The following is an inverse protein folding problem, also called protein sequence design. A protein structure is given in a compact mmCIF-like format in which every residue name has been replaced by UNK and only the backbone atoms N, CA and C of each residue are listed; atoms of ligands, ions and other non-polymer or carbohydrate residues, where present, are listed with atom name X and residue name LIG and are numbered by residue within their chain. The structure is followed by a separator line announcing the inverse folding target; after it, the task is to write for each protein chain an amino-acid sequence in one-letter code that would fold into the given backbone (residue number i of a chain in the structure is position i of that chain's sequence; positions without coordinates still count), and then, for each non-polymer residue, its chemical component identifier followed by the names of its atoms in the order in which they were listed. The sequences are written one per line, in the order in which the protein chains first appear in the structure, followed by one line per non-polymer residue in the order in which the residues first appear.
data_IF_427264000557
#
_entry.id   IF_427264000557
#
_cell.length_a   1.000
_cell.length_b   1.000
_cell.length_c   1.000
_cell.angle_alpha   90.00
_cell.angle_beta   90.00
_cell.angle_gamma   90.00
#
_symmetry.space_group_name_H-M   'P 1'
#
loop_
_entity.id
_entity.type
_entity.pdbx_description
1 polymer ?
#
# COMPACT_ATOMS: atom_id res chain seq x y z
N UNK A 1 -13.00 -21.76 12.38
CA UNK A 1 -13.27 -20.73 12.71
C UNK A 1 -12.31 -19.44 13.13
N UNK A 2 -12.92 -18.07 12.54
CA UNK A 2 -11.69 -17.19 12.94
C UNK A 2 -11.93 -16.63 14.80
N UNK A 3 -10.88 -16.77 15.89
CA UNK A 3 -11.22 -15.88 16.75
C UNK A 3 -11.59 -14.31 16.67
N UNK A 4 -12.50 -14.01 16.80
CA UNK A 4 -13.00 -12.56 16.93
C UNK A 4 -12.47 -11.69 17.61
N UNK A 5 -11.07 -11.78 18.25
CA UNK A 5 -9.70 -10.89 18.47
C UNK A 5 -9.10 -10.65 17.52
N UNK A 6 -9.31 -11.72 16.56
CA UNK A 6 -8.50 -11.26 15.40
C UNK A 6 -8.64 -9.99 14.15
N UNK A 7 -8.25 -9.25 13.55
CA UNK A 7 -8.66 -8.28 12.61
C UNK A 7 -9.16 -8.87 11.36
N UNK A 8 -9.90 -8.77 10.22
CA UNK A 8 -10.35 -9.17 8.83
C UNK A 8 -10.51 -8.69 8.41
N UNK A 9 -9.38 -8.80 7.22
CA UNK A 9 -9.50 -7.71 6.04
C UNK A 9 -10.09 -8.46 4.91
N UNK A 10 -10.15 -7.67 3.54
CA UNK A 10 -10.22 -8.37 2.26
C UNK A 10 -9.95 -7.34 1.36
N UNK A 11 -8.78 -7.86 0.29
CA UNK A 11 -8.05 -7.50 -0.73
C UNK A 11 -9.31 -7.94 -1.75
N UNK A 12 -9.95 -6.95 -2.51
CA UNK A 12 -10.50 -6.52 -4.18
C UNK A 12 -9.83 -5.72 -5.00
N UNK A 13 -10.58 -5.75 -6.11
CA UNK A 13 -10.65 -5.15 -7.41
C UNK A 13 -11.84 -4.39 -7.23
N UNK A 14 -11.08 -2.85 -7.38
CA UNK A 14 -12.09 -1.68 -7.27
C UNK A 14 -13.35 -1.74 -8.94
N UNK A 15 -12.44 -1.96 -9.65
CA UNK A 15 -13.05 -2.14 -11.50
C UNK A 15 -11.96 -3.04 -12.15
N UNK A 16 -12.50 -3.49 -13.49
CA UNK A 16 -12.08 -4.51 -14.09
C UNK A 16 -11.13 -3.45 -15.12
N UNK A 17 -11.15 -2.33 -15.03
CA UNK A 17 -10.58 -1.52 -16.42
C UNK A 17 -11.60 -2.06 -17.91
N UNK A 18 -13.05 -2.46 -17.89
CA UNK A 18 -13.35 -2.90 -18.63
C UNK A 18 -14.20 -2.51 -19.36
N UNK A 19 -14.29 -1.31 -20.45
CA UNK A 19 -15.53 -0.76 -20.89
C UNK A 19 -16.55 -1.31 -20.91
N UNK A 20 -17.67 -1.22 -20.38
CA UNK A 20 -19.35 -1.92 -20.21
C UNK A 20 -18.95 -2.88 -19.29
N UNK A 21 -18.15 -3.33 -18.15
CA UNK A 21 -17.92 -4.21 -17.17
C UNK A 21 -19.13 -3.90 -16.06
N UNK A 22 -19.48 -5.16 -15.95
CA UNK A 22 -20.35 -5.42 -15.05
C UNK A 22 -20.28 -4.79 -13.38
N UNK A 23 -18.35 -4.92 -13.11
CA UNK A 23 -18.20 -4.64 -12.09
C UNK A 23 -17.08 -2.93 -12.48
N UNK A 24 -17.62 -2.05 -11.57
CA UNK A 24 -17.43 -0.76 -11.23
C UNK A 24 -17.03 -0.67 -10.22
N UNK A 25 -16.68 1.07 -9.45
CA UNK A 25 -16.60 1.59 -8.60
C UNK A 25 -17.79 1.38 -7.42
N UNK A 26 -18.90 1.13 -8.41
CA UNK A 26 -20.34 1.50 -7.51
C UNK A 26 -20.40 0.00 -6.84
N UNK A 27 -20.29 -1.44 -7.81
CA UNK A 27 -20.26 -2.21 -7.63
C UNK A 27 -19.70 -2.78 -6.20
N UNK A 28 -18.29 -2.56 -6.56
CA UNK A 28 -17.12 -2.52 -5.95
C UNK A 28 -17.50 -1.33 -4.22
N UNK A 29 -18.40 -0.43 -4.00
CA UNK A 29 -18.68 -0.08 -2.97
C UNK A 29 -20.01 -0.60 -2.60
N UNK A 30 -20.59 -1.28 -3.35
CA UNK A 30 -21.66 -1.97 -2.89
C UNK A 30 -21.57 -3.65 -1.63
N UNK A 31 -20.41 -3.68 -2.63
CA UNK A 31 -19.94 -5.14 -2.37
C UNK A 31 -18.86 -4.65 -0.62
N UNK A 32 -18.24 -3.86 -0.72
CA UNK A 32 -17.66 -3.27 0.63
C UNK A 32 -18.25 -2.74 2.17
N UNK A 33 -19.96 -2.63 1.54
CA UNK A 33 -20.69 -2.47 2.08
C UNK A 33 -21.60 -3.79 2.71
N UNK A 34 -21.40 -4.61 1.95
CA UNK A 34 -22.02 -5.96 2.27
C UNK A 34 -21.03 -6.61 3.41
N UNK A 35 -19.47 -6.35 3.27
CA UNK A 35 -18.50 -7.15 3.67
C UNK A 35 -18.28 -6.45 5.28
N UNK A 36 -18.71 -4.84 5.34
CA UNK A 36 -18.57 -4.59 7.01
C UNK A 36 -19.54 -4.62 7.46
N UNK A 37 -20.61 -5.03 6.87
CA UNK A 37 -21.90 -5.65 7.55
C UNK A 37 -21.65 -7.35 7.84
N UNK A 38 -20.72 -8.16 7.21
CA UNK A 38 -20.05 -9.52 8.01
C UNK A 38 -19.21 -9.23 8.77
N UNK A 39 -18.39 -7.78 9.39
CA UNK A 39 -18.17 -7.84 10.29
C UNK A 39 -16.41 -7.75 9.80
N UNK A 40 -16.13 -7.26 8.38
CA UNK A 40 -15.13 -6.62 7.82
C UNK A 40 -14.45 -5.56 8.42
N UNK A 41 -13.16 -5.29 9.04
CA UNK A 41 -12.52 -4.97 10.08
C UNK A 41 -11.77 -3.85 9.31
N UNK A 42 -11.37 -4.41 7.48
CA UNK A 42 -10.33 -3.44 6.89
C UNK A 42 -10.52 -3.62 5.26
N UNK A 43 -9.89 -2.76 3.98
CA UNK A 43 -10.26 -3.49 3.03
C UNK A 43 -8.48 -2.80 2.26
N UNK A 44 -8.41 -3.65 1.66
CA UNK A 44 -6.92 -3.57 0.53
C UNK A 44 -7.63 -3.03 -0.72
N UNK A 45 -7.47 -2.23 -1.19
CA UNK A 45 -8.11 -1.77 -2.39
C UNK A 45 -7.63 -1.57 -3.39
N UNK A 46 -7.49 -2.59 -4.53
CA UNK A 46 -6.77 -2.37 -5.83
C UNK A 46 -7.38 -2.36 -6.81
N UNK A 47 -6.85 -3.13 -8.54
CA UNK A 47 -8.10 -2.88 -9.64
C UNK A 47 -7.59 -3.58 -10.37
N UNK A 48 -8.10 -4.21 -11.46
CA UNK A 48 -7.70 -4.94 -12.71
C UNK A 48 -7.34 -6.15 -12.14
N UNK A 49 -6.74 -7.28 -13.15
CA UNK A 49 -6.06 -8.21 -13.07
C UNK A 49 -7.45 -9.50 -12.95
N UNK A 50 -8.43 -9.27 -13.93
CA UNK A 50 -9.41 -10.27 -13.69
C UNK A 50 -10.09 -10.26 -15.55
N UNK A 51 -9.14 -9.52 -16.24
CA UNK A 51 -9.51 -9.54 -17.55
C UNK A 51 -8.47 -9.48 -18.63
N UNK A 52 -8.42 -10.27 -19.52
CA UNK A 52 -7.33 -9.55 -20.88
C UNK A 52 -8.21 -8.79 -21.31
N UNK A 53 -9.33 -7.82 -21.16
CA UNK A 53 -10.00 -6.61 -22.41
C UNK A 53 -9.80 -5.55 -21.49
N UNK A 54 -9.04 -5.60 -20.60
CA UNK A 54 -8.45 -4.59 -19.39
C UNK A 54 -7.19 -3.28 -19.63
N UNK A 55 -8.13 -2.21 -19.91
CA UNK A 55 -7.42 -0.95 -20.27
C UNK A 55 -6.96 -0.31 -19.25
N UNK A 56 -6.06 -0.59 -18.65
CA UNK A 56 -5.26 0.04 -17.03
C UNK A 56 -4.30 1.07 -17.84
N UNK A 57 -4.69 2.41 -17.30
CA UNK A 57 -4.13 4.09 -17.30
C UNK A 57 -3.31 3.44 -15.66
N UNK A 58 -1.99 3.12 -16.08
CA UNK A 58 -1.05 3.20 -14.94
C UNK A 58 -0.24 4.33 -14.88
N UNK A 59 0.25 4.66 -12.88
CA UNK A 59 0.77 6.04 -13.01
C UNK A 59 1.07 5.74 -11.31
N UNK A 60 1.85 6.72 -11.15
CA UNK A 60 2.17 6.69 -9.56
C UNK A 60 0.80 7.32 -9.20
N UNK A 61 0.64 6.10 -7.67
CA UNK A 61 -0.69 5.97 -7.02
C UNK A 61 -1.88 5.60 -7.91
N UNK A 62 -2.47 5.42 -9.22
CA UNK A 62 -3.36 5.22 -9.91
C UNK A 62 -4.14 4.70 -9.49
N UNK A 63 -4.06 3.38 -8.11
CA UNK A 63 -5.45 3.25 -7.49
C UNK A 63 -5.89 3.84 -6.34
N UNK A 64 -5.00 5.20 -5.37
CA UNK A 64 -5.30 5.42 -4.49
C UNK A 64 -6.73 6.15 -4.34
N UNK A 65 -7.24 6.49 -5.57
CA UNK A 65 -8.53 7.19 -5.74
C UNK A 65 -9.74 6.47 -5.33
N UNK A 66 -9.46 4.88 -5.47
CA UNK A 66 -9.98 3.77 -5.11
C UNK A 66 -10.36 3.46 -3.90
N UNK A 67 -9.27 3.24 -2.96
CA UNK A 67 -9.30 3.44 -1.92
C UNK A 67 -9.44 4.24 -1.08
N UNK A 68 -9.64 5.80 -1.51
CA UNK A 68 -10.08 6.87 -0.67
C UNK A 68 -11.76 7.36 -0.83
N UNK A 69 -12.15 6.35 -2.21
CA UNK A 69 -13.32 6.63 -2.48
C UNK A 69 -13.94 5.62 -1.50
N UNK A 70 -13.60 4.04 -0.87
CA UNK A 70 -14.24 3.20 -0.36
C UNK A 70 -14.30 3.57 1.14
N UNK A 71 -12.92 4.12 1.50
CA UNK A 71 -12.89 4.29 2.22
C UNK A 71 -13.89 5.37 3.03
N UNK A 72 -14.14 6.84 2.76
CA UNK A 72 -15.51 7.71 2.35
C UNK A 72 -16.41 7.05 2.76
N UNK A 73 -16.75 5.93 2.15
CA UNK A 73 -18.10 6.10 1.41
C UNK A 73 -18.78 4.79 2.18
N UNK A 74 -17.87 3.99 2.90
CA UNK A 74 -17.76 2.96 3.63
C UNK A 74 -18.13 3.19 4.62
N UNK A 75 -16.41 3.99 5.20
CA UNK A 75 -16.59 4.25 6.36
C UNK A 75 -15.62 2.97 7.19
N UNK A 76 -14.59 2.58 6.29
CA UNK A 76 -14.14 1.44 7.34
C UNK A 76 -12.46 1.42 7.07
N UNK A 77 -11.38 1.37 7.68
CA UNK A 77 -10.13 1.90 7.18
C UNK A 77 -9.79 1.10 5.89
N UNK A 78 -8.87 1.36 4.93
CA UNK A 78 -8.64 1.21 4.21
C UNK A 78 -6.74 0.98 3.97
N UNK A 79 -6.40 0.33 2.80
CA UNK A 79 -4.88 0.05 2.28
C UNK A 79 -5.27 0.37 1.25
N UNK A 80 -4.16 2.11 0.65
CA UNK A 80 -3.98 2.26 -1.07
C UNK A 80 -2.95 1.10 -1.38
N UNK A 81 -2.80 0.90 -2.87
CA UNK A 81 -1.84 0.05 -3.61
C UNK A 81 -1.46 1.14 -4.59
N UNK A 82 -0.80 0.48 -5.38
CA UNK A 82 -0.31 1.01 -7.00
C UNK A 82 0.95 2.33 -6.81
N UNK A 83 1.86 1.57 -7.72
CA UNK A 83 3.10 2.38 -7.86
C UNK A 83 3.52 3.40 -7.10
N UNK A 84 3.39 2.89 -5.48
CA UNK A 84 3.71 4.00 -4.46
C UNK A 84 5.02 3.15 -3.87
N UNK A 85 6.26 4.16 -4.42
CA UNK A 85 7.36 3.48 -4.30
C UNK A 85 8.51 4.82 -3.45
N UNK A 86 7.95 5.90 -3.37
CA UNK A 86 8.45 6.77 -2.56
C UNK A 86 8.14 7.01 -1.28
N UNK A 87 9.02 7.22 -0.18
CA UNK A 87 8.36 7.72 1.37
C UNK A 87 7.19 8.90 1.28
N UNK A 88 7.84 10.15 0.51
CA UNK A 88 6.95 11.23 0.41
C UNK A 88 5.46 10.93 0.11
N UNK A 89 5.55 10.22 -0.93
CA UNK A 89 4.30 9.84 -1.81
C UNK A 89 3.41 9.08 -0.62
N UNK A 90 4.16 8.01 -0.42
CA UNK A 90 3.22 7.17 0.62
C UNK A 90 2.60 7.85 1.81
N UNK A 91 3.54 8.89 2.41
CA UNK A 91 3.22 9.89 3.50
C UNK A 91 2.10 11.13 3.08
N UNK A 92 2.00 11.06 1.73
CA UNK A 92 1.09 12.51 0.74
C UNK A 92 -0.55 11.62 1.39
N UNK A 93 -0.57 10.47 0.46
CA UNK A 93 -1.41 9.82 0.94
C UNK A 93 -1.89 9.64 2.34
N UNK A 94 -1.26 8.94 3.75
CA UNK A 94 -2.28 9.16 4.95
C UNK A 94 -2.45 10.23 5.39
N UNK A 95 -1.56 11.09 5.25
CA UNK A 95 -1.52 12.73 5.59
C UNK A 95 -2.51 13.42 5.13
N UNK A 96 -2.87 13.44 4.09
CA UNK A 96 -4.26 13.83 3.48
C UNK A 96 -5.41 12.98 3.61
N UNK A 97 -5.34 11.87 4.45
CA UNK A 97 -6.64 10.85 4.76
C UNK A 97 -7.34 10.27 3.36
N UNK A 98 -6.47 9.85 2.26
CA UNK A 98 -6.84 9.15 1.34
C UNK A 98 -6.76 7.64 1.32
N UNK A 99 -5.83 7.22 2.41
CA UNK A 99 -6.66 5.48 3.16
C UNK A 99 -5.61 5.84 4.38
N UNK A 100 -5.56 4.66 5.62
CA UNK A 100 -5.26 4.33 6.67
C UNK A 100 -3.82 4.12 6.18
N UNK A 101 -3.72 2.58 5.50
CA UNK A 101 -2.51 2.16 5.00
C UNK A 101 -1.82 2.33 3.81
N UNK A 102 -0.77 1.37 3.61
CA UNK A 102 -0.16 1.89 2.14
C UNK A 102 0.23 0.10 2.25
N UNK A 103 0.04 -0.61 0.90
CA UNK A 103 0.92 -1.47 0.58
C UNK A 103 1.96 -0.79 -0.90
N UNK A 104 2.83 -2.19 -0.20
CA UNK A 104 4.15 -1.79 -1.26
C UNK A 104 4.66 -3.43 -2.09
N UNK A 105 3.91 -3.38 -3.31
CA UNK A 105 4.63 -5.25 -3.79
C UNK A 105 5.73 -5.16 -4.45
N UNK A 106 6.13 -4.56 -5.88
CA UNK A 106 7.23 -4.73 -6.22
C UNK A 106 8.23 -3.37 -6.06
N UNK A 107 8.08 -2.41 -5.13
CA UNK A 107 8.89 -1.74 -4.45
C UNK A 107 9.57 -2.19 -3.38
N UNK A 108 8.75 -3.17 -2.61
CA UNK A 108 9.26 -3.75 -1.58
C UNK A 108 10.40 -5.39 -1.79
N UNK A 109 10.47 -5.87 -3.19
CA UNK A 109 10.81 -6.32 -3.59
C UNK A 109 12.22 -5.83 -4.38
N UNK A 110 12.04 -4.90 -4.65
CA UNK A 110 13.43 -4.07 -5.40
C UNK A 110 14.24 -3.33 -4.18
N UNK A 111 13.90 -2.82 -3.32
CA UNK A 111 13.88 -2.20 -1.86
C UNK A 111 13.41 -2.97 -0.79
N UNK A 112 13.99 -3.95 -0.33
CA UNK A 112 13.70 -5.11 0.79
C UNK A 112 13.31 -4.19 2.29
N UNK A 113 14.26 -3.24 2.23
CA UNK A 113 14.67 -2.22 3.51
C UNK A 113 13.95 -1.07 3.13
N UNK A 114 13.12 -1.11 2.73
CA UNK A 114 12.16 0.38 1.94
C UNK A 114 11.62 1.36 3.33
N UNK A 115 10.99 0.44 4.32
CA UNK A 115 10.50 1.19 5.35
C UNK A 115 11.77 2.18 6.74
N UNK A 116 12.82 1.04 6.05
CA UNK A 116 14.14 2.05 7.27
C UNK A 116 14.34 3.16 5.93
N UNK A 117 14.54 3.13 4.88
CA UNK A 117 14.88 3.90 3.82
C UNK A 117 13.88 5.37 4.50
N UNK A 118 12.35 4.94 4.02
CA UNK A 118 11.38 5.68 4.56
C UNK A 118 11.46 6.52 5.94
N UNK A 119 11.81 5.95 7.37
CA UNK A 119 12.21 6.44 8.47
C UNK A 119 13.28 7.67 7.95
N UNK A 120 14.65 6.95 7.71
CA UNK A 120 15.37 8.26 7.36
C UNK A 120 15.13 9.28 6.61
N UNK A 121 14.51 9.31 5.70
CA UNK A 121 14.18 10.61 4.96
C UNK A 121 13.24 10.93 6.32
N UNK A 122 11.69 10.76 6.69
CA UNK A 122 11.29 11.29 8.02
C UNK A 122 12.27 11.61 9.14
N UNK A 123 13.32 11.41 9.32
CA UNK A 123 14.32 11.06 10.48
C UNK A 123 13.81 11.06 11.75
N UNK A 124 13.07 9.66 11.61
CA UNK A 124 12.45 8.91 12.43
C UNK A 124 13.20 7.28 12.81
N UNK A 125 13.30 7.07 14.33
CA UNK A 125 13.76 5.97 14.52
C UNK A 125 12.89 4.81 13.84
N UNK A 126 13.52 3.41 13.91
CA UNK A 126 12.97 2.39 13.45
C UNK A 126 13.50 1.66 13.34
N UNK A 127 12.78 0.41 14.39
CA UNK A 127 13.06 -0.91 14.57
C UNK A 127 13.39 -1.84 13.91
N UNK A 128 14.43 -2.53 13.73
CA UNK A 128 15.39 -3.44 13.16
C UNK A 128 16.10 -4.49 13.71
N UNK A 129 16.02 -5.92 13.72
CA UNK A 129 16.86 -6.52 13.95
C UNK A 129 18.43 -6.46 14.34
N UNK A 130 18.70 -6.86 15.27
CA UNK A 130 19.98 -6.69 16.27
C UNK A 130 21.21 -7.11 15.09
N UNK A 131 21.27 -7.95 14.41
CA UNK A 131 21.88 -8.52 13.75
C UNK A 131 22.23 -7.25 12.48
N UNK A 132 21.35 -6.45 12.03
CA UNK A 132 21.62 -5.04 11.04
C UNK A 132 21.99 -4.10 12.01
N UNK A 133 22.24 -3.90 13.74
CA UNK A 133 22.94 -2.34 14.16
C UNK A 133 23.39 -1.59 14.01
N UNK A 134 25.13 -2.99 13.07
CA UNK A 134 25.68 -2.18 13.00
C UNK A 134 25.72 -1.65 11.21
N UNK A 135 25.28 -1.84 10.50
CA UNK A 135 24.43 -1.38 9.37
C UNK A 135 23.77 -0.16 9.41
N UNK A 136 23.42 0.33 10.64
CA UNK A 136 22.27 1.56 10.45
C UNK A 136 23.33 3.06 10.49
N UNK A 137 22.65 3.96 10.75
CA UNK A 137 23.28 5.59 10.79
C UNK A 137 24.58 5.50 10.80
N UNK A 138 25.05 4.58 12.26
CA UNK A 138 26.95 4.79 12.35
C UNK A 138 27.82 4.25 11.03
N UNK A 139 27.42 4.19 9.84
CA UNK A 139 28.21 3.79 8.57
C UNK A 139 27.27 4.56 8.22
N UNK A 140 26.69 5.82 7.99
CA UNK A 140 26.26 6.72 7.15
C UNK A 140 27.36 7.39 6.76
N UNK A 141 27.72 7.78 5.44
CA UNK A 141 28.99 8.19 4.94
C UNK A 141 30.69 7.59 5.64
N UNK A 142 30.53 6.13 5.82
CA UNK A 142 31.84 5.60 5.61
C UNK A 142 31.69 4.61 4.82
N UNK A 143 32.46 4.35 3.99
CA UNK A 143 32.99 3.78 2.58
C UNK A 143 32.53 2.05 2.68
N UNK A 144 31.41 1.69 1.76
CA UNK A 144 31.26 0.39 1.74
C UNK A 144 32.24 -0.44 0.88
N UNK A 145 32.65 -1.15 1.69
CA UNK A 145 33.93 -2.40 1.40
C UNK A 145 33.07 -2.99 0.08
N UNK A 146 33.98 -2.81 -0.98
CA UNK A 146 33.65 -3.36 -2.26
C UNK A 146 32.83 -2.14 -3.24
N UNK A 147 32.66 -0.80 -2.68
CA UNK A 147 31.90 -0.05 -3.70
C UNK A 147 32.99 0.79 -3.89
N UNK A 148 32.95 0.46 -5.35
CA UNK A 148 33.92 1.60 -6.31
C UNK A 148 34.01 2.90 -6.43
N UNK A 149 32.60 3.55 -5.79
CA UNK A 149 32.48 4.77 -5.35
C UNK A 149 32.65 5.41 -4.14
N UNK A 150 33.57 4.79 -3.39
CA UNK A 150 34.33 4.91 -1.93
C UNK A 150 35.56 5.13 -1.60
N UNK A 151 36.35 5.74 -3.02
CA UNK A 151 37.47 6.52 -2.82
C UNK A 151 37.22 8.32 -2.88
#
# INVERSE_FOLDING_TARGET
EISMSYPVGVRFSATDWVENSSWDLGEATQFAMKLKALGCDFFDVSSGGNSPKQEIISGPSYQTGFASHIKNKVGVPTIAVGQINEPLQAESIISTGQADMIAIGRGMLYNPRWAWHAAEVFKKECAYPPQYARAHHSLIGLPIPGNPQSK
#
